data_IF_600094603235
#
_entry.id   IF_600094603235
#
_cell.length_a   1.000
_cell.length_b   1.000
_cell.length_c   1.000
_cell.angle_alpha   90.00
_cell.angle_beta   90.00
_cell.angle_gamma   90.00
#
_symmetry.space_group_name_H-M   'P 1'
#
loop_
_entity.id
_entity.type
_entity.pdbx_description
1 polymer ?
#
# COMPACT_ATOMS: atom_id res chain seq x y z
N UNK A 1 0.06 -18.30 6.91
CA UNK A 1 -0.03 -19.41 6.24
C UNK A 1 -1.45 -19.19 5.42
N UNK A 2 -2.30 -19.45 6.14
CA UNK A 2 -3.90 -19.19 5.71
C UNK A 2 -3.97 -17.82 4.66
N UNK A 3 -3.73 -17.36 5.50
CA UNK A 3 -4.11 -15.72 5.18
C UNK A 3 -3.14 -15.06 4.29
N UNK A 4 -1.92 -15.50 3.51
CA UNK A 4 -0.99 -15.43 2.85
C UNK A 4 -1.71 -16.44 1.41
N UNK A 5 -2.37 -16.72 1.55
CA UNK A 5 -2.83 -18.02 0.12
C UNK A 5 -4.20 -17.48 -0.22
N UNK A 6 -4.64 -16.50 0.69
CA UNK A 6 -5.90 -15.51 0.58
C UNK A 6 -5.94 -14.33 -0.16
N UNK A 7 -4.52 -13.56 -0.21
CA UNK A 7 -3.95 -12.82 -0.67
C UNK A 7 -3.77 -12.51 -2.15
N UNK A 8 -2.59 -14.05 -1.97
CA UNK A 8 -2.45 -14.77 -3.37
C UNK A 8 -3.44 -15.32 -4.29
N UNK A 9 -4.54 -15.81 -4.01
CA UNK A 9 -5.82 -15.65 -5.06
C UNK A 9 -6.39 -14.66 -5.16
N UNK A 10 -6.64 -13.99 -4.46
CA UNK A 10 -7.58 -12.20 -4.81
C UNK A 10 -6.75 -11.55 -5.45
N UNK A 11 -5.15 -11.43 -5.64
CA UNK A 11 -3.98 -11.34 -6.41
C UNK A 11 -4.42 -11.98 -7.90
N UNK A 12 -4.22 -12.98 -7.94
CA UNK A 12 -4.40 -13.34 -9.02
C UNK A 12 -6.13 -13.76 -10.14
N UNK A 13 -6.92 -13.65 -8.89
CA UNK A 13 -8.09 -13.42 -9.24
C UNK A 13 -8.55 -11.91 -10.12
N UNK A 14 -7.65 -10.84 -9.14
CA UNK A 14 -8.20 -9.47 -9.60
C UNK A 14 -7.31 -9.50 -11.01
N UNK A 15 -6.42 -9.64 -11.36
CA UNK A 15 -5.48 -9.59 -12.06
C UNK A 15 -6.33 -9.86 -13.80
N UNK A 16 -7.38 -11.30 -13.44
CA UNK A 16 -7.98 -11.67 -14.39
C UNK A 16 -8.89 -10.99 -14.42
N UNK A 17 -10.08 -10.21 -13.86
CA UNK A 17 -11.18 -9.41 -13.77
C UNK A 17 -11.68 -9.06 -14.75
N UNK A 18 -10.50 -7.87 -15.41
CA UNK A 18 -11.11 -6.82 -16.57
C UNK A 18 -11.53 -8.42 -18.11
N UNK A 19 -10.73 -9.27 -18.38
CA UNK A 19 -11.35 -10.29 -18.94
C UNK A 19 -12.93 -11.08 -18.66
N UNK A 20 -13.75 -10.45 -17.74
CA UNK A 20 -14.77 -10.86 -17.26
C UNK A 20 -15.86 -10.08 -18.72
N UNK A 21 -15.46 -8.70 -18.96
CA UNK A 21 -15.93 -8.35 -20.08
C UNK A 21 -16.71 -8.76 -21.01
N UNK A 22 -15.84 -9.99 -21.60
CA UNK A 22 -16.13 -10.79 -22.77
C UNK A 22 -17.19 -11.47 -22.80
N UNK A 23 -18.05 -11.59 -21.68
CA UNK A 23 -18.88 -12.48 -21.25
C UNK A 23 -20.41 -11.84 -21.22
N UNK A 24 -20.15 -10.36 -21.70
CA UNK A 24 -21.65 -9.09 -21.84
C UNK A 24 -21.31 -8.91 -23.29
N UNK A 25 -22.61 -8.97 -23.65
CA UNK A 25 -22.87 -8.68 -25.30
C UNK A 25 -22.24 -7.12 -25.80
N UNK A 26 -21.41 -7.21 -26.65
CA UNK A 26 -21.19 -5.95 -27.75
C UNK A 26 -22.73 -5.37 -28.41
N UNK A 27 -23.42 -5.18 -27.24
CA UNK A 27 -24.69 -4.59 -28.30
C UNK A 27 -25.10 -2.97 -27.06
N UNK A 28 -25.49 -2.09 -27.31
CA UNK A 28 -26.36 -1.29 -26.50
C UNK A 28 -26.98 -1.47 -25.61
N UNK A 29 -28.13 -2.32 -26.03
CA UNK A 29 -28.72 -3.08 -24.88
C UNK A 29 -28.25 -4.64 -24.43
N UNK A 30 -28.91 -5.09 -23.40
CA UNK A 30 -28.27 -6.00 -22.44
C UNK A 30 -29.69 -6.59 -21.97
N UNK A 31 -30.41 -7.58 -22.85
CA UNK A 31 -31.60 -7.49 -22.33
C UNK A 31 -31.69 -9.48 -21.86
N UNK A 32 -32.02 -9.68 -20.64
CA UNK A 32 -32.04 -11.13 -19.78
C UNK A 32 -33.52 -11.35 -19.66
N UNK A 33 -33.73 -12.51 -18.94
CA UNK A 33 -34.91 -12.69 -18.30
C UNK A 33 -35.53 -12.09 -17.35
N UNK A 34 -34.80 -11.13 -16.77
CA UNK A 34 -34.58 -10.58 -15.30
C UNK A 34 -34.96 -8.96 -15.16
N UNK A 35 -34.09 -8.51 -16.50
CA UNK A 35 -33.69 -7.13 -16.59
C UNK A 35 -33.16 -6.80 -17.74
N UNK A 36 -33.45 -5.40 -18.21
CA UNK A 36 -33.16 -4.52 -19.45
C UNK A 36 -32.29 -3.50 -19.34
N UNK A 37 -31.02 -3.59 -19.68
CA UNK A 37 -30.08 -2.53 -19.22
C UNK A 37 -28.90 -2.14 -20.72
N UNK A 38 -29.44 -0.83 -20.39
CA UNK A 38 -28.77 0.15 -21.79
C UNK A 38 -27.89 0.85 -21.33
N UNK A 39 -27.19 0.86 -22.04
CA UNK A 39 -25.51 1.66 -22.31
C UNK A 39 -25.65 2.81 -23.02
N UNK A 40 -25.64 4.01 -22.75
CA UNK A 40 -25.53 5.48 -23.42
C UNK A 40 -24.69 6.27 -23.56
N UNK A 41 -24.23 6.14 -22.29
CA UNK A 41 -23.39 6.68 -22.21
C UNK A 41 -22.01 6.19 -22.88
N UNK A 42 -21.63 4.83 -23.05
CA UNK A 42 -20.39 4.14 -23.67
C UNK A 42 -20.66 3.36 -24.93
N UNK A 43 -21.80 3.58 -25.07
CA UNK A 43 -22.59 2.68 -26.27
C UNK A 43 -22.31 1.21 -26.66
N UNK A 44 -21.68 0.95 -25.59
CA UNK A 44 -21.52 -0.53 -25.57
C UNK A 44 -21.84 -1.17 -24.03
N UNK A 45 -22.89 -2.28 -24.09
CA UNK A 45 -22.85 -2.37 -22.25
C UNK A 45 -21.12 -3.82 -22.23
N UNK A 46 -20.76 -4.15 -23.38
CA UNK A 46 -19.37 -5.02 -23.28
C UNK A 46 -18.26 -4.05 -22.92
N UNK A 47 -18.34 -2.48 -23.21
CA UNK A 47 -17.22 -1.54 -22.72
C UNK A 47 -17.53 -0.96 -21.47
N UNK A 48 -18.78 -0.83 -21.27
CA UNK A 48 -19.07 -0.38 -19.76
C UNK A 48 -18.50 -1.37 -18.58
N UNK A 49 -19.03 -2.67 -18.75
CA UNK A 49 -18.86 -3.58 -18.09
C UNK A 49 -17.30 -3.45 -17.89
N UNK A 50 -16.33 -3.20 -19.27
CA UNK A 50 -14.59 -3.24 -19.02
C UNK A 50 -14.27 -2.32 -17.73
N UNK A 51 -15.03 -1.20 -18.27
CA UNK A 51 -14.33 -0.12 -17.33
C UNK A 51 -14.95 -0.24 -16.11
N UNK A 52 -15.89 -0.40 -15.42
CA UNK A 52 -16.41 -1.16 -14.37
C UNK A 52 -15.50 -1.76 -13.47
N UNK A 53 -15.43 -3.11 -14.41
CA UNK A 53 -14.20 -4.44 -14.05
C UNK A 53 -12.60 -3.87 -13.86
N UNK A 54 -12.14 -2.98 -14.62
CA UNK A 54 -10.60 -1.94 -14.74
C UNK A 54 -10.72 -1.05 -12.95
N UNK A 55 -11.79 -0.15 -12.87
CA UNK A 55 -11.51 0.62 -12.02
C UNK A 55 -11.73 -0.68 -10.50
N UNK A 56 -13.02 -1.05 -10.50
CA UNK A 56 -13.08 -1.98 -9.36
C UNK A 56 -11.59 -3.34 -8.86
N UNK A 57 -10.77 -3.37 -10.24
CA UNK A 57 -9.46 -4.51 -9.90
C UNK A 57 -8.58 -3.59 -9.26
N UNK A 58 -8.69 -2.25 -10.05
CA UNK A 58 -7.74 -1.02 -9.36
C UNK A 58 -7.46 -0.80 -7.86
N UNK A 59 -9.41 -0.52 -7.50
CA UNK A 59 -9.63 -0.65 -6.21
C UNK A 59 -9.08 -1.79 -5.35
N UNK A 60 -9.36 -2.54 -5.83
CA UNK A 60 -8.80 -4.31 -5.07
C UNK A 60 -7.26 -4.19 -5.25
N UNK A 61 -6.44 -4.12 -6.34
CA UNK A 61 -5.08 -3.73 -5.37
C UNK A 61 -4.72 -2.79 -4.72
N UNK A 62 -4.68 -1.90 -4.90
CA UNK A 62 -4.74 -0.47 -4.00
C UNK A 62 -5.02 -1.05 -2.24
N UNK A 63 -6.04 -1.18 -2.06
CA UNK A 63 -6.67 -1.83 -0.88
C UNK A 63 -6.04 -2.76 -0.04
N UNK A 64 -5.45 -3.83 -1.11
CA UNK A 64 -5.10 -4.71 -0.74
C UNK A 64 -3.32 -3.99 -0.20
N UNK A 65 -2.84 -3.70 -0.93
CA UNK A 65 -1.94 -2.69 -0.82
C UNK A 65 -1.81 -1.93 0.30
N UNK A 66 -2.72 -1.22 0.68
CA UNK A 66 -2.78 -0.25 1.82
C UNK A 66 -2.93 -1.22 3.40
N UNK A 67 -3.55 -2.43 3.08
CA UNK A 67 -3.52 -3.18 4.21
C UNK A 67 -2.34 -3.96 4.52
N UNK A 68 -1.67 -4.63 3.58
CA UNK A 68 -0.55 -4.90 4.05
C UNK A 68 0.94 -4.10 4.19
N UNK A 69 0.44 -2.81 3.97
CA UNK A 69 1.70 -1.89 4.11
C UNK A 69 1.72 -1.53 5.48
N UNK A 70 2.55 -1.60 5.91
CA UNK A 70 3.20 -0.99 7.55
C UNK A 70 3.68 0.54 7.71
N UNK A 71 4.44 0.55 6.61
CA UNK A 71 5.21 1.83 6.55
C UNK A 71 4.33 3.39 6.30
N UNK A 72 4.89 4.16 7.50
CA UNK A 72 4.16 5.54 7.20
C UNK A 72 3.76 6.39 6.01
N UNK A 73 4.46 5.38 4.94
CA UNK A 73 3.93 6.05 3.57
C UNK A 73 3.15 5.54 3.03
N UNK A 74 2.32 4.44 3.47
CA UNK A 74 0.94 4.07 3.34
C UNK A 74 -0.08 4.83 3.05
N UNK A 75 0.24 6.42 3.94
CA UNK A 75 -0.63 7.01 3.43
C UNK A 75 -0.89 8.30 2.29
N UNK A 76 0.14 7.98 1.28
CA UNK A 76 0.22 8.02 -0.12
C UNK A 76 -0.61 7.43 -0.22
N UNK A 77 -0.66 5.45 -0.53
CA UNK A 77 -1.27 4.89 -0.77
C UNK A 77 -3.34 4.61 -0.69
N UNK A 78 -3.00 5.52 0.61
CA UNK A 78 -4.29 6.10 0.83
C UNK A 78 -4.97 6.58 0.07
N UNK A 79 -4.58 8.13 -0.18
CA UNK A 79 -5.05 8.65 -0.90
C UNK A 79 -5.25 8.54 -2.48
N UNK A 80 -4.28 7.52 -3.31
CA UNK A 80 -4.64 6.86 -4.35
C UNK A 80 -5.84 6.24 -4.45
N UNK A 81 -5.88 5.57 -2.95
CA UNK A 81 -7.09 4.56 -3.03
C UNK A 81 -7.96 5.26 -3.18
N UNK A 82 -8.58 6.55 -2.24
CA UNK A 82 -9.86 7.43 -2.45
C UNK A 82 -10.09 7.43 -3.60
N UNK A 83 -9.10 7.89 -4.57
CA UNK A 83 -9.28 8.48 -5.73
C UNK A 83 -9.80 7.17 -6.48
N UNK A 84 -9.08 6.13 -6.38
CA UNK A 84 -9.60 4.77 -7.15
C UNK A 84 -11.05 4.44 -6.64
N UNK A 85 -11.61 4.26 -5.50
CA UNK A 85 -12.58 4.17 -5.16
C UNK A 85 -13.73 5.71 -6.18
N UNK A 86 -13.93 6.68 -6.20
CA UNK A 86 -13.91 7.90 -6.65
C UNK A 86 -14.63 7.65 -8.12
N UNK A 87 -13.39 7.23 -8.99
CA UNK A 87 -13.16 6.71 -10.14
C UNK A 87 -14.21 5.91 -10.37
N UNK A 88 -14.38 4.66 -10.03
CA UNK A 88 -15.25 3.45 -9.65
C UNK A 88 -16.47 4.16 -9.37
N UNK A 89 -16.72 4.54 -8.60
CA UNK A 89 -18.53 5.04 -8.60
C UNK A 89 -18.97 5.88 -9.61
N UNK A 90 -17.75 6.90 -10.20
CA UNK A 90 -18.19 7.68 -11.38
C UNK A 90 -18.59 6.74 -12.39
N UNK A 91 -17.47 5.92 -12.65
CA UNK A 91 -18.26 4.98 -13.90
C UNK A 91 -19.40 4.23 -13.86
N UNK A 92 -19.75 3.58 -12.31
CA UNK A 92 -20.91 2.70 -12.12
C UNK A 92 -22.03 3.71 -11.82
N UNK A 93 -22.29 4.80 -11.44
CA UNK A 93 -23.25 5.83 -12.12
C UNK A 93 -23.24 6.56 -13.15
N UNK A 94 -22.51 6.70 -14.44
CA UNK A 94 -22.49 7.15 -15.28
C UNK A 94 -23.24 6.86 -16.24
N UNK A 95 -24.24 5.85 -16.07
CA UNK A 95 -25.57 5.54 -17.05
C UNK A 95 -26.75 6.22 -15.93
N UNK A 96 -26.59 6.61 -14.80
CA UNK A 96 -27.62 6.75 -14.38
C UNK A 96 -28.07 8.27 -15.02
N UNK A 97 -28.94 9.03 -15.50
CA UNK A 97 -29.18 10.37 -16.07
C UNK A 97 -29.75 10.96 -15.28
N UNK A 98 -29.08 11.16 -14.31
CA UNK A 98 -29.62 12.76 -13.08
C UNK A 98 -27.64 13.40 -12.94
N UNK A 99 -28.55 14.56 -13.55
CA UNK A 99 -27.12 15.61 -13.16
C UNK A 99 -27.48 16.27 -11.52
N UNK A 100 -28.42 15.71 -11.02
CA UNK A 100 -28.41 16.40 -9.63
C UNK A 100 -27.15 16.17 -8.59
N UNK A 101 -27.36 17.45 -8.16
CA UNK A 101 -26.36 17.85 -6.88
C UNK A 101 -26.38 16.31 -5.54
N UNK A 102 -27.67 15.44 -5.82
CA UNK A 102 -28.01 14.64 -5.24
C UNK A 102 -27.20 13.62 -5.32
N UNK A 103 -27.11 13.00 -6.90
CA UNK A 103 -25.79 11.74 -6.99
C UNK A 103 -24.62 12.15 -7.20
N UNK A 104 -23.67 13.16 -6.87
CA UNK A 104 -22.37 13.92 -6.55
C UNK A 104 -21.95 13.39 -5.45
N UNK A 105 -23.39 14.03 -4.30
CA UNK A 105 -22.45 13.98 -2.97
C UNK A 105 -23.13 12.37 -2.73
N UNK A 106 -23.90 11.49 -2.86
CA UNK A 106 -23.98 9.94 -3.33
C UNK A 106 -22.46 9.59 -3.36
N UNK A 107 -22.17 10.17 -4.81
CA UNK A 107 -20.77 9.34 -5.19
C UNK A 107 -19.51 9.50 -4.50
N UNK A 108 -19.60 10.95 -3.48
CA UNK A 108 -18.66 11.42 -2.67
C UNK A 108 -19.01 10.54 -1.28
N UNK A 109 -19.92 10.30 -0.61
CA UNK A 109 -20.31 9.65 0.28
C UNK A 109 -19.95 7.71 0.42
N UNK A 110 -20.27 7.38 -0.65
CA UNK A 110 -19.99 5.83 -1.05
C UNK A 110 -18.16 5.82 -1.07
N UNK A 111 -17.80 6.83 -1.70
CA UNK A 111 -15.86 6.88 -1.39
C UNK A 111 -15.88 6.76 -0.21
N UNK A 112 -15.79 8.10 0.43
CA UNK A 112 -15.71 7.81 1.66
C UNK A 112 -16.15 6.62 2.99
N UNK A 113 -17.02 6.12 2.68
CA UNK A 113 -17.78 5.07 3.06
C UNK A 113 -16.45 3.95 2.73
N UNK A 114 -16.01 3.22 1.37
CA UNK A 114 -15.67 2.33 1.46
C UNK A 114 -13.94 2.46 1.87
N UNK A 115 -14.02 3.84 1.56
CA UNK A 115 -12.42 3.85 2.15
C UNK A 115 -11.95 3.74 3.41
N UNK A 116 -13.06 3.94 4.38
CA UNK A 116 -13.48 4.43 5.96
C UNK A 116 -13.20 2.44 6.33
N UNK A 117 -14.09 1.57 5.60
CA UNK A 117 -13.72 -0.03 5.17
C UNK A 117 -12.95 -0.44 5.41
N UNK A 118 -11.94 -0.15 4.12
CA UNK A 118 -10.97 -0.30 4.28
C UNK A 118 -9.58 0.19 5.44
N UNK A 119 -10.10 0.79 5.94
CA UNK A 119 -9.12 2.02 6.94
C UNK A 119 -9.25 1.00 8.18
N UNK A 120 -10.56 0.68 8.46
CA UNK A 120 -11.16 -0.40 9.35
C UNK A 120 -10.30 -1.87 9.70
N UNK A 121 -10.36 -2.19 8.23
CA UNK A 121 -9.91 -3.82 8.39
C UNK A 121 -8.39 -3.67 8.26
N UNK A 122 -7.58 -2.34 7.92
CA UNK A 122 -6.47 -2.81 7.92
C UNK A 122 -5.90 -1.92 9.49
N UNK A 123 -6.76 -1.52 10.37
CA UNK A 123 -6.50 -1.14 11.88
C UNK A 123 -7.00 -2.54 12.46
N UNK A 124 -8.09 -3.59 12.08
CA UNK A 124 -7.80 -4.60 12.84
C UNK A 124 -6.98 -5.54 12.63
N UNK A 125 -6.05 -5.58 11.38
CA UNK A 125 -5.34 -6.38 10.71
C UNK A 125 -4.09 -6.75 11.53
N UNK A 126 -3.96 -4.72 11.34
CA UNK A 126 -2.49 -4.19 12.21
C UNK A 126 -2.46 -3.96 14.05
N UNK A 127 -3.48 -3.94 14.27
CA UNK A 127 -3.11 -3.99 15.70
C UNK A 127 -2.76 -5.29 16.76
N UNK A 128 -3.02 -6.42 16.58
CA UNK A 128 -2.65 -7.42 17.11
C UNK A 128 -1.50 -7.79 17.06
N UNK A 129 -1.01 -7.13 15.76
CA UNK A 129 0.69 -7.61 15.22
C UNK A 129 1.51 -6.84 16.05
N UNK A 130 1.21 -5.45 15.60
CA UNK A 130 2.24 -4.15 16.60
C UNK A 130 1.92 -5.08 17.54
N UNK A 131 1.20 -5.29 18.79
CA UNK A 131 0.85 -6.02 20.17
C UNK A 131 1.94 -6.59 20.51
N UNK A 132 2.14 -8.06 19.50
CA UNK A 132 2.98 -8.76 19.53
C UNK A 132 4.66 -8.71 19.32
N UNK A 133 5.01 -7.58 18.38
CA UNK A 133 6.14 -7.00 17.79
C UNK A 133 6.64 -6.07 19.83
N UNK A 134 5.84 -5.53 20.24
CA UNK A 134 6.21 -5.07 21.59
C UNK A 134 6.00 -5.79 22.34
N UNK A 135 5.44 -6.81 22.58
CA UNK A 135 5.51 -7.93 23.33
C UNK A 135 6.49 -8.55 23.60
N UNK A 136 7.04 -9.02 22.10
CA UNK A 136 8.47 -9.73 21.98
C UNK A 136 9.91 -9.06 21.96
N UNK A 137 9.71 -7.42 21.90
CA UNK A 137 10.55 -6.60 22.08
C UNK A 137 10.78 -6.46 24.05
N UNK A 138 9.58 -6.24 24.52
CA UNK A 138 9.74 -6.34 26.12
C UNK A 138 9.92 -7.49 26.78
N UNK A 139 9.79 -8.68 26.35
CA UNK A 139 10.12 -10.48 26.66
C UNK A 139 11.60 -10.15 26.30
N UNK A 140 12.40 -9.74 25.35
CA UNK A 140 13.72 -9.68 24.88
C UNK A 140 14.65 -9.19 25.96
N UNK A 141 13.77 -7.52 26.48
CA UNK A 141 14.30 -6.81 27.12
C UNK A 141 14.85 -7.82 28.99
N UNK A 142 13.61 -8.22 29.36
CA UNK A 142 13.42 -8.56 30.60
C UNK A 142 14.25 -9.83 30.65
N UNK A 143 14.49 -10.71 29.07
CA UNK A 143 15.45 -11.87 29.58
C UNK A 143 16.70 -11.42 29.60
N UNK A 144 17.26 -10.56 29.28
CA UNK A 144 18.20 -9.52 28.86
C UNK A 144 18.59 -9.30 30.40
N UNK A 145 17.69 -8.66 30.88
CA UNK A 145 18.04 -8.28 32.15
C UNK A 145 17.95 -9.40 32.90
N UNK A 146 17.19 -10.28 33.23
CA UNK A 146 17.74 -11.81 33.98
C UNK A 146 19.06 -12.50 33.26
N UNK A 147 19.24 -12.68 32.48
CA UNK A 147 20.52 -12.75 31.81
C UNK A 147 21.57 -12.04 32.76
N UNK A 148 21.52 -11.30 32.53
CA UNK A 148 22.60 -9.95 33.00
C UNK A 148 23.03 -10.31 34.27
N UNK A 149 21.84 -10.23 35.41
CA UNK A 149 21.61 -10.42 36.63
C UNK A 149 22.41 -11.76 36.98
N UNK A 150 21.84 -12.64 36.63
CA UNK A 150 22.42 -13.98 36.58
C UNK A 150 23.99 -14.65 35.80
N UNK A 151 24.45 -13.53 35.51
CA UNK A 151 26.10 -13.88 34.65
C UNK A 151 27.03 -14.03 36.10
N UNK A 152 28.22 -15.21 35.28
CA UNK A 152 28.84 -15.35 36.57
C UNK A 152 29.97 -13.96 36.68
N UNK A 153 29.93 -13.10 36.01
CA UNK A 153 30.58 -12.09 36.23
C UNK A 153 29.70 -10.90 37.19
N UNK A 154 29.00 -10.99 36.97
CA UNK A 154 28.15 -10.39 38.65
C UNK A 154 28.12 -10.85 39.35
N UNK A 155 28.04 -12.44 39.75
CA UNK A 155 28.02 -12.83 40.45
C UNK A 155 29.34 -13.20 40.85
N UNK A 156 30.02 -13.33 40.39
CA UNK A 156 32.36 -13.21 40.53
C UNK A 156 32.22 -11.67 41.56
N UNK A 157 31.51 -10.44 40.74
CA UNK A 157 31.64 -9.43 41.71
C UNK A 157 31.33 -9.25 42.95
N UNK A 158 29.86 -9.89 43.11
CA UNK A 158 29.26 -10.08 44.16
C UNK A 158 29.75 -10.90 45.12
N UNK A 159 30.00 -11.91 44.82
CA UNK A 159 30.65 -12.77 45.76
C UNK A 159 32.31 -12.55 46.35
N UNK A 160 32.81 -11.72 45.01
CA UNK A 160 34.52 -11.23 45.79
C UNK A 160 34.60 -10.02 46.80
N UNK A 161 32.99 -10.03 47.50
CA UNK A 161 32.94 -9.46 48.06
C UNK A 161 32.67 -10.22 49.70
N UNK A 162 33.64 -10.50 50.42
CA UNK A 162 33.22 -10.98 52.13
C UNK A 162 32.86 -9.93 52.37
N UNK A 163 32.11 -10.35 53.60
CA UNK A 163 30.72 -9.87 54.29
C UNK A 163 31.75 -9.49 55.90
N UNK A 164 33.06 -10.44 56.05
CA UNK A 164 33.94 -10.42 57.44
C UNK A 164 34.90 -9.27 57.09
N UNK A 165 35.51 -9.08 56.11
CA UNK A 165 36.27 -8.20 55.38
C UNK A 165 35.99 -6.63 55.53
N UNK A 166 34.81 -6.18 55.76
CA UNK A 166 33.46 -5.25 55.44
C UNK A 166 33.81 -4.08 56.38
N UNK A 167 34.42 -4.58 57.91
CA UNK A 167 34.55 -3.91 58.84
C UNK A 167 35.50 -2.81 59.07
N UNK A 168 36.48 -3.44 58.13
CA UNK A 168 38.03 -2.48 58.91
C UNK A 168 38.45 -1.81 57.49
N UNK A 169 37.95 -1.38 56.61
CA UNK A 169 38.70 -0.50 55.68
C UNK A 169 37.13 0.07 54.10
N UNK A 170 36.65 1.17 55.48
CA UNK A 170 35.16 1.69 54.80
C UNK A 170 34.89 2.61 53.66
N UNK A 171 36.36 3.22 53.40
CA UNK A 171 36.26 4.25 52.46
C UNK A 171 36.60 4.30 51.49
N UNK A 172 37.50 3.04 50.65
CA UNK A 172 38.24 2.38 49.51
C UNK A 172 37.02 1.65 48.78
N UNK A 173 36.34 0.55 50.12
CA UNK A 173 35.76 -0.62 49.66
C UNK A 173 34.41 0.00 49.52
N UNK A 174 33.76 0.96 50.03
CA UNK A 174 32.57 1.94 50.01
C UNK A 174 32.59 3.03 48.07
N UNK A 175 33.98 3.05 47.99
CA UNK A 175 33.98 3.83 47.09
C UNK A 175 34.13 3.02 45.38
N UNK A 176 34.80 1.56 45.80
CA UNK A 176 35.11 0.80 44.45
C UNK A 176 33.79 0.12 44.46
N UNK A 177 32.54 0.08 45.04
CA UNK A 177 30.90 -0.64 45.04
C UNK A 177 30.73 0.61 44.94
N UNK A 178 30.84 1.70 45.27
CA UNK A 178 29.82 3.06 44.54
C UNK A 178 30.90 2.86 42.92
N UNK A 179 31.63 2.94 42.66
CA UNK A 179 32.08 3.07 41.23
C UNK A 179 31.45 1.96 40.41
N UNK A 180 31.45 0.33 40.96
CA UNK A 180 30.70 -0.69 40.24
C UNK A 180 29.52 -0.55 39.52
N UNK A 181 28.79 -0.01 40.70
CA UNK A 181 27.11 0.14 40.60
C UNK A 181 26.89 1.43 39.83
N UNK A 182 27.93 2.39 39.42
CA UNK A 182 28.02 3.46 38.62
C UNK A 182 28.09 3.25 37.64
N UNK A 183 29.34 2.17 37.15
CA UNK A 183 29.92 1.68 36.08
C UNK A 183 28.72 1.11 35.44
N UNK A 184 28.12 -0.23 36.28
CA UNK A 184 26.55 -0.77 35.93
C UNK A 184 26.16 0.06 35.50
N UNK A 185 25.64 1.20 36.51
CA UNK A 185 24.42 2.04 35.99
C UNK A 185 24.57 2.35 34.70
N UNK A 186 25.72 3.56 34.54
CA UNK A 186 25.72 4.25 33.46
C UNK A 186 26.05 3.15 31.76
N UNK A 187 26.58 1.60 32.38
CA UNK A 187 26.68 0.61 30.98
C UNK A 187 25.07 0.68 30.98
N UNK A 188 24.30 0.31 31.56
CA UNK A 188 22.92 -0.07 31.45
C UNK A 188 22.08 1.17 31.24
N UNK A 189 22.43 2.47 31.46
CA UNK A 189 21.65 3.95 30.72
C UNK A 189 21.89 3.83 29.37
N UNK A 190 23.78 3.65 29.03
CA UNK A 190 24.15 3.22 27.58
C UNK A 190 23.27 2.52 26.57
N UNK A 191 23.26 1.25 27.10
CA UNK A 191 22.06 0.08 26.87
C UNK A 191 20.74 0.39 26.05
N UNK A 192 20.30 1.02 27.34
CA UNK A 192 18.90 1.75 27.36
C UNK A 192 18.68 3.40 26.30
N UNK A 193 19.69 3.97 26.67
CA UNK A 193 20.16 4.60 25.33
C UNK A 193 20.44 4.14 23.48
N UNK A 194 20.89 3.63 24.15
CA UNK A 194 21.26 2.34 23.05
C UNK A 194 20.30 2.02 22.48
N UNK A 195 18.89 1.15 22.74
CA UNK A 195 17.41 1.09 22.76
C UNK A 195 16.48 1.99 22.25
N UNK A 196 16.50 3.27 23.48
CA UNK A 196 15.75 4.21 23.03
C UNK A 196 16.33 4.93 21.61
N UNK A 197 17.91 5.26 21.41
CA UNK A 197 18.34 5.09 20.01
C UNK A 197 17.58 4.24 18.20
N UNK A 198 17.45 3.22 19.17
CA UNK A 198 16.84 2.33 18.06
C UNK A 198 15.82 2.64 18.27
N UNK A 199 15.05 2.90 19.05
CA UNK A 199 13.52 2.85 19.03
C UNK A 199 13.25 3.96 18.20
N UNK A 200 13.88 5.19 18.00
CA UNK A 200 14.09 6.69 17.93
C UNK A 200 14.13 6.54 16.65
N UNK A 201 15.14 5.94 15.92
CA UNK A 201 15.27 5.50 14.50
C UNK A 201 14.36 4.71 14.06
N UNK A 202 13.54 3.68 14.64
CA UNK A 202 12.90 2.93 14.25
C UNK A 202 11.20 4.44 13.99
N UNK A 203 11.01 5.05 14.82
CA UNK A 203 10.29 6.27 14.38
C UNK A 203 11.13 7.32 13.34
N UNK A 204 12.23 7.09 13.29
CA UNK A 204 12.82 8.47 12.11
C UNK A 204 12.13 8.30 10.78
N UNK A 205 11.29 8.86 9.98
CA UNK A 205 11.00 9.03 8.65
C UNK A 205 12.73 8.24 7.58
N UNK A 206 12.59 7.52 7.21
CA UNK A 206 13.46 6.82 6.41
C UNK A 206 13.51 7.69 5.53
N UNK A 207 14.76 8.61 4.04
CA UNK A 207 14.54 9.00 3.19
C UNK A 207 13.97 8.39 2.25
N UNK A 208 13.89 7.07 2.32
CA UNK A 208 13.52 5.92 1.04
C UNK A 208 11.82 6.21 1.41
N UNK A 209 11.81 6.38 2.50
CA UNK A 209 10.04 6.14 2.43
C UNK A 209 9.36 7.58 2.15
N UNK A 210 10.14 8.72 2.27
CA UNK A 210 9.74 10.19 1.41
C UNK A 210 9.99 9.86 0.04
N UNK A 211 11.05 9.38 -0.56
CA UNK A 211 10.94 9.11 -2.18
C UNK A 211 9.58 8.44 -2.59
N UNK A 212 9.62 7.28 -1.84
CA UNK A 212 8.47 6.18 -2.28
C UNK A 212 6.86 6.95 -2.36
N UNK A 213 7.01 7.71 -0.90
CA UNK A 213 5.69 8.64 -0.92
C UNK A 213 5.80 9.54 -2.34
N UNK A 214 5.96 9.99 -2.26
CA UNK A 214 6.52 11.07 -3.80
C UNK A 214 6.47 10.62 -4.70
N UNK A 215 6.68 9.83 -4.82
CA UNK A 215 6.56 8.77 -6.21
C UNK A 215 5.14 8.04 -6.13
N UNK A 216 4.57 7.57 -5.15
CA UNK A 216 2.96 7.17 -5.20
C UNK A 216 2.35 8.51 -5.42
N UNK A 217 2.52 9.62 -4.94
CA UNK A 217 1.72 10.74 -5.20
C UNK A 217 1.93 11.33 -6.73
N UNK A 218 3.17 11.49 -7.42
CA UNK A 218 3.25 11.60 -9.07
C UNK A 218 2.35 10.52 -9.62
N UNK A 219 2.20 9.37 -9.10
CA UNK A 219 1.15 8.12 -9.71
C UNK A 219 -0.44 8.94 -10.20
N UNK A 220 -0.68 10.03 -8.81
CA UNK A 220 -2.25 10.68 -9.14
C UNK A 220 -1.62 11.67 -10.77
N UNK A 221 -0.61 12.61 -10.66
CA UNK A 221 -0.75 13.04 -11.66
C UNK A 221 -0.77 12.38 -12.98
N UNK A 222 -0.20 11.89 -13.18
CA UNK A 222 0.31 10.97 -14.58
C UNK A 222 -1.38 10.78 -15.43
N UNK A 223 -2.59 10.14 -14.54
CA UNK A 223 -3.69 10.58 -15.11
C UNK A 223 -4.58 11.15 -15.38
N UNK A 224 -3.94 12.29 -15.05
CA UNK A 224 -4.24 13.58 -15.33
C UNK A 224 -4.00 14.21 -16.30
N UNK A 225 -2.95 13.75 -17.26
CA UNK A 225 -1.95 14.30 -18.39
C UNK A 225 -2.55 14.57 -19.69
N UNK A 226 -4.09 13.48 -19.52
CA UNK A 226 -4.91 13.36 -21.07
C UNK A 226 -5.35 14.64 -21.58
N UNK A 227 -5.36 15.60 -20.07
CA UNK A 227 -6.51 16.69 -20.53
C UNK A 227 -5.54 18.39 -21.04
N UNK A 228 -4.08 17.80 -21.99
CA UNK A 228 -3.55 18.54 -22.63
C UNK A 228 -3.61 18.05 -23.59
N UNK A 229 -4.03 17.03 -24.06
CA UNK A 229 -4.41 16.52 -25.62
C UNK A 229 -5.30 16.71 -26.13
N UNK A 230 -5.58 17.12 -27.39
CA UNK A 230 -6.64 17.29 -28.51
C UNK A 230 -7.63 16.34 -28.31
N UNK A 231 -9.11 16.60 -28.62
CA UNK A 231 -10.31 16.07 -28.60
C UNK A 231 -10.52 14.99 -29.96
N UNK A 232 -9.66 15.56 -31.01
CA UNK A 232 -9.21 15.56 -32.03
C UNK A 232 -8.50 14.15 -32.49
N UNK A 233 -9.06 13.26 -33.66
CA UNK A 233 -7.99 11.96 -33.78
C UNK A 233 -6.99 11.84 -34.03
N UNK A 234 -6.47 13.30 -34.05
CA UNK A 234 -4.75 13.52 -34.42
C UNK A 234 -4.33 14.73 -33.56
N UNK A 235 -3.06 14.34 -33.01
CA UNK A 235 -2.25 15.51 -32.11
C UNK A 235 -0.88 15.88 -33.10
N UNK A 236 -0.79 16.77 -33.41
CA UNK A 236 0.31 17.94 -34.11
C UNK A 236 0.76 17.98 -33.18
N UNK A 237 2.23 17.53 -32.65
CA UNK A 237 3.47 17.90 -31.75
C UNK A 237 4.26 18.65 -32.32
N UNK A 238 4.42 19.27 -33.44
CA UNK A 238 5.24 19.91 -34.05
C UNK A 238 6.47 19.54 -34.97
N UNK A 239 7.07 18.42 -34.20
CA UNK A 239 8.07 17.83 -34.95
C UNK A 239 7.01 16.10 -35.53
N UNK A 240 6.04 15.64 -34.48
CA UNK A 240 5.58 14.35 -35.43
C UNK A 240 3.82 14.95 -35.17
N UNK A 241 3.12 14.37 -35.90
CA UNK A 241 2.02 13.92 -35.48
C UNK A 241 1.50 12.82 -35.23
N UNK A 242 0.77 12.10 -33.93
CA UNK A 242 0.26 10.79 -32.96
C UNK A 242 -1.59 10.97 -33.68
N UNK A 243 -1.77 10.05 -34.00
CA UNK A 243 -2.72 9.50 -34.10
C UNK A 243 -3.46 9.10 -32.82
N UNK A 244 -4.91 9.08 -32.77
CA UNK A 244 -5.81 8.20 -31.90
C UNK A 244 -6.00 6.71 -31.55
N UNK A 245 -4.83 6.06 -33.18
CA UNK A 245 -5.78 4.56 -33.06
C UNK A 245 -6.71 4.41 -33.37
N UNK A 246 -7.60 3.65 -33.32
CA UNK A 246 -8.48 2.71 -33.06
C UNK A 246 -9.95 3.85 -32.14
N UNK A 247 -8.96 4.32 -31.13
CA UNK A 247 -9.74 5.11 -29.72
C UNK A 247 -10.75 6.65 -30.55
N UNK A 248 -11.50 6.74 -29.86
CA UNK A 248 -12.44 7.96 -30.64
C UNK A 248 -11.36 9.34 -30.32
N UNK A 249 -10.97 9.41 -29.59
CA UNK A 249 -9.65 10.70 -29.65
C UNK A 249 -8.78 10.31 -29.09
N UNK A 250 -7.33 11.07 -29.47
CA UNK A 250 -6.02 11.13 -28.69
C UNK A 250 -6.31 11.41 -27.39
N UNK A 251 -7.17 11.97 -26.85
CA UNK A 251 -7.64 11.95 -25.47
C UNK A 251 -7.79 10.75 -24.83
N UNK A 252 -8.81 9.99 -25.02
CA UNK A 252 -8.99 8.69 -24.47
C UNK A 252 -8.34 8.01 -24.81
N UNK A 253 -7.38 7.61 -25.92
CA UNK A 253 -6.54 6.89 -26.19
C UNK A 253 -5.06 7.10 -25.18
N UNK A 254 -4.81 8.25 -25.13
CA UNK A 254 -3.78 8.80 -23.94
C UNK A 254 -4.48 8.57 -22.43
N UNK A 255 -5.68 8.86 -21.65
CA UNK A 255 -5.68 9.00 -20.46
C UNK A 255 -5.80 7.06 -20.49
N UNK A 256 -6.24 6.72 -21.40
CA UNK A 256 -6.81 4.74 -21.65
C UNK A 256 -4.83 4.56 -21.44
N UNK A 257 -4.10 4.54 -21.73
CA UNK A 257 -2.93 4.40 -22.13
C UNK A 257 -2.08 4.64 -20.80
N UNK A 258 -2.14 5.79 -20.12
CA UNK A 258 -1.68 6.76 -18.64
C UNK A 258 -2.68 5.77 -17.82
N UNK A 259 -3.28 5.11 -17.54
CA UNK A 259 -4.14 4.40 -16.68
C UNK A 259 -3.40 3.37 -16.39
N UNK A 260 -2.74 2.07 -17.51
CA UNK A 260 -2.27 0.86 -17.68
C UNK A 260 -0.88 1.26 -17.10
N UNK A 261 -0.19 2.79 -17.35
CA UNK A 261 1.03 2.89 -17.10
C UNK A 261 1.22 3.18 -15.21
N UNK A 262 0.41 3.89 -15.44
CA UNK A 262 0.01 4.10 -13.69
C UNK A 262 -0.26 3.03 -13.12
N UNK A 263 -1.08 2.12 -13.37
CA UNK A 263 -1.22 0.84 -12.91
C UNK A 263 0.32 -0.45 -12.66
N UNK A 264 0.58 -0.05 -13.61
CA UNK A 264 2.10 -1.15 -13.94
C UNK A 264 3.16 -0.36 -12.82
N UNK A 265 3.56 0.72 -12.79
CA UNK A 265 4.31 1.71 -12.28
C UNK A 265 4.05 0.64 -10.51
N UNK A 266 2.48 1.62 -10.48
CA UNK A 266 1.86 1.08 -8.58
C UNK A 266 2.70 -0.83 -8.40
N UNK A 267 1.98 -1.15 -8.87
CA UNK A 267 2.23 -2.62 -9.06
C UNK A 267 3.90 -3.26 -8.81
N UNK A 268 4.49 -2.14 -9.68
CA UNK A 268 6.25 -2.79 -9.92
C UNK A 268 6.82 -1.86 -8.43
N UNK A 269 6.28 -0.52 -7.92
CA UNK A 269 6.44 -0.05 -6.08
C UNK A 269 6.01 -1.34 -5.28
N UNK A 270 4.66 -1.55 -5.56
CA UNK A 270 4.43 -2.04 -4.40
C UNK A 270 5.36 -3.47 -4.32
N UNK A 271 5.76 -4.34 -5.16
CA UNK A 271 6.72 -5.28 -5.41
C UNK A 271 7.93 -4.99 -5.09
N UNK A 272 8.38 -4.28 -5.13
CA UNK A 272 9.60 -4.06 -4.97
C UNK A 272 9.85 -3.09 -3.35
N UNK A 273 8.85 -2.67 -2.64
CA UNK A 273 8.37 -2.20 -1.49
C UNK A 273 8.26 -3.14 -0.75
N UNK A 274 7.37 -4.54 -1.09
CA UNK A 274 6.96 -5.57 -0.51
C UNK A 274 7.98 -6.56 0.22
N UNK A 275 7.71 -6.89 1.48
CA UNK A 275 8.92 -8.05 2.12
C UNK A 275 7.73 -9.62 2.17
N UNK A 276 7.22 -9.47 1.68
CA UNK A 276 6.32 -10.66 2.24
C UNK A 276 6.81 -11.76 0.83
N UNK A 277 7.03 -12.88 0.94
CA UNK A 277 6.50 -13.69 -0.57
C UNK A 277 5.81 -13.74 -1.30
N UNK A 278 4.71 -13.37 -1.23
CA UNK A 278 3.82 -13.53 -1.66
C UNK A 278 3.80 -12.35 -2.89
N UNK A 279 4.91 -11.08 -2.67
CA UNK A 279 4.94 -10.61 -3.66
C UNK A 279 5.37 -11.12 -5.47
N UNK A 280 6.10 -12.32 -5.18
CA UNK A 280 6.49 -12.91 -6.83
C UNK A 280 4.97 -12.82 -7.37
N UNK A 281 3.93 -13.33 -6.76
CA UNK A 281 2.93 -13.53 -7.41
C UNK A 281 1.80 -12.23 -8.31
N UNK A 282 2.60 -10.90 -7.27
CA UNK A 282 2.23 -9.60 -8.29
C UNK A 282 2.95 -9.19 -9.47
N UNK A 283 4.17 -10.41 -9.82
CA UNK A 283 4.54 -10.36 -11.34
C UNK A 283 3.60 -10.68 -12.42
N UNK A 284 2.33 -11.61 -12.09
CA UNK A 284 1.40 -11.95 -13.03
C UNK A 284 0.49 -10.82 -13.50
N UNK A 285 -0.10 -10.13 -12.55
CA UNK A 285 -0.74 -8.67 -13.20
C UNK A 285 0.01 -7.75 -13.48
N UNK A 286 1.25 -7.73 -12.99
CA UNK A 286 2.86 -6.99 -13.63
C UNK A 286 2.65 -7.14 -15.26
N UNK A 287 3.31 -8.67 -15.98
CA UNK A 287 2.79 -9.42 -17.12
C UNK A 287 1.65 -9.18 -17.75
N UNK A 288 0.69 -9.55 -17.34
CA UNK A 288 -0.54 -8.85 -17.93
C UNK A 288 -0.88 -7.57 -18.21
N UNK A 289 -0.42 -6.86 -17.29
CA UNK A 289 -0.93 -5.24 -17.61
C UNK A 289 0.56 -4.89 -18.85
N UNK A 290 1.20 -5.18 -18.42
CA UNK A 290 2.89 -5.47 -19.38
C UNK A 290 1.96 -5.57 -21.02
N UNK A 291 0.97 -6.77 -21.43
CA UNK A 291 0.79 -7.19 -22.57
C UNK A 291 -0.27 -6.31 -22.99
N UNK A 292 -0.84 -6.09 -22.26
CA UNK A 292 -2.27 -4.93 -22.34
C UNK A 292 -1.25 -3.74 -23.02
N UNK A 293 -0.58 -3.07 -22.33
CA UNK A 293 0.17 -1.74 -22.42
C UNK A 293 0.45 -2.13 -24.24
N UNK A 294 1.17 -3.32 -24.89
CA UNK A 294 1.53 -3.27 -25.66
C UNK A 294 0.09 -3.65 -26.68
N UNK A 295 -0.47 -3.89 -26.19
CA UNK A 295 -1.91 -4.16 -27.30
C UNK A 295 -2.69 -2.84 -27.67
N UNK A 296 -2.76 -2.10 -26.64
CA UNK A 296 -3.30 -0.91 -26.80
C UNK A 296 -2.42 0.11 -28.28
N UNK A 297 -1.32 0.04 -28.81
CA UNK A 297 -0.37 0.17 -29.74
C UNK A 297 -0.09 -0.46 -30.68
N UNK A 298 -0.59 -2.01 -30.57
CA UNK A 298 -0.61 -3.13 -31.89
C UNK A 298 -1.94 -2.87 -32.42
N UNK A 299 -2.93 -2.36 -31.97
CA UNK A 299 -4.48 -1.98 -32.61
C UNK A 299 -4.12 -1.63 -34.38
N UNK A 300 -4.46 -2.53 -35.41
CA UNK A 300 -4.09 -1.91 -36.57
C UNK A 300 -5.42 -0.97 -37.35
#
# INVERSE_FOLDING_TARGET
>A
MLYELMIVVIIISSSFMTYLHVLFPDASTWTTSFFQFNSTHYKSVQMYCFFVLLFLSQSLFLSLWYITCRYWWKIAVFIVLMMSFYNFFIVVFSEVESSDLTHRFSIYFLTLLCSYLVYLVSKKINYPLWNRLTLDAIDSEEVLRYKFKNSKHYTRVLNSFDEDAYKSNITNLKELVAKAVLISEDNFNKEENQSNILDKSLKGKSIGGVLIFLLILSLLLLDKLHVFAPDGKTWDLGFTTMGSFEFPSVTIFLWFTMLKITSFLALTIWFLTSRYWWKYFLLIPIIIVSYQIIGTFNVK
#
